data_IF_987968195245
#
_entry.id   IF_987968195245
#
_cell.length_a   1.000
_cell.length_b   1.000
_cell.length_c   1.000
_cell.angle_alpha   90.00
_cell.angle_beta   90.00
_cell.angle_gamma   90.00
#
_symmetry.space_group_name_H-M   'P 1'
#
loop_
_entity.id
_entity.type
_entity.pdbx_description
1 polymer ?
#
# COMPACT_ATOMS: atom_id res chain seq x y z
N UNK A 1 -1.34 11.20 -27.65
CA UNK A 1 -0.06 9.77 -27.25
C UNK A 1 0.54 10.57 -26.34
N UNK A 2 0.74 10.70 -24.86
CA UNK A 2 1.18 11.12 -24.03
C UNK A 2 2.07 9.69 -22.85
N UNK A 3 2.80 9.52 -22.32
CA UNK A 3 3.52 8.90 -21.46
C UNK A 3 3.12 9.44 -19.97
N UNK A 4 2.43 8.81 -19.02
CA UNK A 4 1.62 9.32 -18.30
C UNK A 4 2.18 8.29 -16.95
N UNK A 5 2.26 8.82 -16.14
CA UNK A 5 2.19 8.55 -14.71
C UNK A 5 0.88 8.78 -13.85
N UNK A 6 0.67 7.54 -13.60
CA UNK A 6 -0.56 8.18 -12.10
C UNK A 6 -0.20 7.05 -11.15
N UNK A 7 0.01 8.30 -10.03
CA UNK A 7 0.26 7.67 -8.45
C UNK A 7 -1.28 7.70 -7.70
N UNK A 8 -1.68 6.19 -7.64
CA UNK A 8 -2.77 5.95 -6.71
C UNK A 8 -2.64 6.45 -5.17
N UNK A 9 -3.46 7.03 -4.56
CA UNK A 9 -3.40 7.12 -3.41
C UNK A 9 -4.66 6.16 -2.71
N UNK A 10 -4.60 6.22 -0.83
CA UNK A 10 -5.22 4.98 -0.59
C UNK A 10 -6.72 5.00 -1.04
N UNK A 11 -6.97 6.39 -1.01
CA UNK A 11 -8.81 6.12 -1.42
C UNK A 11 -8.73 5.22 -2.68
N UNK A 12 -8.31 5.21 -3.07
CA UNK A 12 -8.91 3.87 -4.47
C UNK A 12 -8.22 2.39 -4.43
N UNK A 13 -7.43 1.92 -3.05
CA UNK A 13 -7.47 0.85 -2.78
C UNK A 13 -8.33 0.45 -1.06
N UNK A 14 -8.53 1.36 -0.92
CA UNK A 14 -9.46 0.49 0.81
C UNK A 14 -8.53 0.25 1.43
N UNK A 15 -8.43 -0.52 2.72
CA UNK A 15 -8.17 -1.10 3.74
C UNK A 15 -8.40 -2.49 4.14
N UNK A 16 -8.90 -3.16 3.39
CA UNK A 16 -9.06 -4.64 3.69
C UNK A 16 -9.06 -5.49 1.96
N UNK A 17 -9.18 -6.90 1.84
CA UNK A 17 -9.21 -7.19 0.68
C UNK A 17 -10.15 -7.72 -0.17
N UNK A 18 -11.37 -7.30 0.78
CA UNK A 18 -13.07 -7.33 -0.10
C UNK A 18 -13.00 -5.82 -0.45
N UNK A 19 -13.05 -4.85 0.09
CA UNK A 19 -13.01 -3.40 -0.11
C UNK A 19 -11.84 -3.08 -0.90
N UNK A 20 -10.69 -3.78 -1.00
CA UNK A 20 -9.55 -2.90 -2.11
C UNK A 20 -10.08 -3.81 -3.64
N UNK A 21 -10.54 -4.95 -3.62
CA UNK A 21 -11.22 -5.98 -4.52
C UNK A 21 -12.50 -5.13 -5.32
N UNK A 22 -13.37 -4.36 -4.65
CA UNK A 22 -14.57 -3.67 -4.89
C UNK A 22 -13.53 -2.23 -5.49
N UNK A 23 -13.11 -1.37 -4.56
CA UNK A 23 -12.62 -0.02 -5.34
C UNK A 23 -11.41 -0.41 -6.48
N UNK A 24 -10.71 -0.99 -6.41
CA UNK A 24 -9.43 -1.30 -7.74
C UNK A 24 -10.58 -1.33 -9.06
N UNK A 25 -11.56 -2.30 -9.15
CA UNK A 25 -12.48 -2.07 -10.42
C UNK A 25 -12.98 -0.53 -10.75
N UNK A 26 -13.49 0.50 -10.07
CA UNK A 26 -13.82 1.76 -10.42
C UNK A 26 -12.18 2.80 -10.81
N UNK A 27 -11.12 2.01 -10.04
CA UNK A 27 -9.84 2.39 -10.80
C UNK A 27 -9.41 1.90 -11.77
N UNK A 28 -10.14 0.69 -12.66
CA UNK A 28 -9.17 0.13 -13.04
C UNK A 28 -10.29 0.60 -14.78
N UNK A 29 -11.44 0.84 -14.64
CA UNK A 29 -12.33 1.72 -15.54
C UNK A 29 -11.51 2.67 -15.84
N UNK A 30 -11.61 3.76 -14.91
CA UNK A 30 -10.52 4.97 -15.04
C UNK A 30 -9.55 4.86 -15.86
N UNK A 31 -8.49 4.24 -15.43
CA UNK A 31 -6.95 3.78 -16.30
C UNK A 31 -6.85 3.19 -17.45
N UNK A 32 -8.33 2.45 -17.60
CA UNK A 32 -8.17 2.19 -19.08
C UNK A 32 -8.78 2.75 -20.10
N UNK A 33 -9.50 4.24 -19.65
CA UNK A 33 -9.87 5.26 -20.37
C UNK A 33 -9.12 6.41 -20.74
N UNK A 34 -8.11 6.18 -19.83
CA UNK A 34 -6.13 6.49 -20.28
C UNK A 34 -5.79 6.03 -21.30
N UNK A 35 -5.68 4.65 -21.41
CA UNK A 35 -4.90 3.49 -22.24
C UNK A 35 -5.72 3.69 -23.86
N UNK A 36 -7.41 4.10 -23.46
CA UNK A 36 -7.74 4.15 -24.76
C UNK A 36 -7.97 5.71 -25.69
N UNK A 37 -7.72 6.64 -24.16
CA UNK A 37 -7.35 7.72 -25.44
C UNK A 37 -5.76 7.67 -25.67
N UNK A 38 -4.88 6.40 -26.25
CA UNK A 38 -3.97 6.23 -26.54
C UNK A 38 -2.59 6.21 -26.09
N UNK A 39 -2.78 6.37 -24.46
CA UNK A 39 -1.64 7.02 -23.90
C UNK A 39 -0.60 5.31 -23.27
N UNK A 40 0.66 5.86 -22.98
CA UNK A 40 1.36 4.61 -22.37
C UNK A 40 1.02 4.97 -20.77
N UNK A 41 0.90 4.41 -20.35
CA UNK A 41 0.56 4.26 -19.01
C UNK A 41 1.33 3.67 -17.08
N UNK A 42 1.79 4.29 -16.65
CA UNK A 42 2.41 4.11 -15.61
C UNK A 42 2.01 4.12 -14.75
N UNK A 43 2.37 3.00 -13.52
CA UNK A 43 0.89 2.74 -12.21
C UNK A 43 2.07 2.91 -11.01
N UNK A 44 1.89 3.69 -10.09
CA UNK A 44 2.17 3.77 -9.18
C UNK A 44 1.10 3.95 -7.47
N UNK A 45 1.32 3.30 -6.31
CA UNK A 45 0.06 3.90 -5.45
C UNK A 45 1.06 3.76 -4.45
N UNK A 46 -0.09 3.80 -3.25
CA UNK A 46 0.50 4.05 -1.86
C UNK A 46 0.32 2.74 -1.38
N UNK A 47 0.56 2.81 -0.22
CA UNK A 47 1.02 1.73 0.52
C UNK A 47 0.41 1.33 2.13
N UNK A 48 0.45 2.67 2.87
CA UNK A 48 0.20 2.65 4.00
C UNK A 48 -0.99 1.98 5.02
N UNK A 49 -2.06 1.90 4.86
CA UNK A 49 -3.28 1.15 5.51
C UNK A 49 -2.42 -0.43 5.16
N UNK A 50 -1.68 -0.82 3.88
CA UNK A 50 -1.70 -2.49 3.74
C UNK A 50 -0.47 -3.03 4.62
N UNK A 51 0.15 -2.28 4.30
CA UNK A 51 1.94 -2.35 4.88
C UNK A 51 1.75 -2.49 6.50
N UNK A 52 0.73 -1.18 7.05
CA UNK A 52 0.44 -1.20 8.24
C UNK A 52 -0.12 -2.67 9.06
N UNK A 53 -1.55 -3.35 8.46
CA UNK A 53 -1.52 -4.49 8.64
C UNK A 53 -1.26 -5.24 8.49
N UNK A 54 0.01 -5.65 7.47
CA UNK A 54 0.69 -6.81 7.62
C UNK A 54 2.00 -6.79 8.49
N UNK A 55 2.03 -5.61 8.76
CA UNK A 55 3.32 -5.26 9.78
C UNK A 55 2.88 -5.44 10.96
N UNK A 56 1.63 -5.14 11.67
CA UNK A 56 0.93 -5.39 12.74
C UNK A 56 0.38 -6.75 12.82
N UNK A 57 -0.06 -7.71 11.97
CA UNK A 57 -0.13 -9.48 12.10
C UNK A 57 0.98 -9.63 11.71
N UNK A 58 2.10 -9.36 11.10
CA UNK A 58 3.47 -10.15 11.39
C UNK A 58 4.36 -10.18 13.12
N UNK A 59 3.83 -8.97 13.58
CA UNK A 59 4.41 -8.69 14.54
C UNK A 59 3.81 -9.41 15.62
N UNK A 60 2.38 -9.10 15.83
CA UNK A 60 1.88 -10.23 16.79
C UNK A 60 1.91 -11.87 16.72
N UNK A 61 2.23 -11.97 16.03
CA UNK A 61 2.96 -13.45 15.27
C UNK A 61 3.99 -13.85 16.20
N UNK A 62 5.12 -12.79 15.98
CA UNK A 62 6.44 -13.02 16.53
C UNK A 62 6.21 -12.61 17.92
N UNK A 63 6.04 -12.10 18.46
CA UNK A 63 5.43 -11.84 19.78
C UNK A 63 4.52 -12.98 20.46
N UNK A 64 3.96 -13.70 19.96
CA UNK A 64 3.39 -14.84 20.68
C UNK A 64 4.18 -16.56 19.92
N UNK A 65 5.32 -16.31 19.73
CA UNK A 65 6.17 -17.67 19.22
C UNK A 65 5.45 -18.10 17.72
N UNK A 66 4.64 -17.53 17.28
CA UNK A 66 4.19 -18.00 15.99
C UNK A 66 5.19 -18.13 15.12
N UNK A 67 5.97 -17.15 14.71
CA UNK A 67 6.70 -16.57 13.44
C UNK A 67 8.07 -15.57 14.16
N UNK A 68 9.41 -16.27 13.21
CA UNK A 68 10.24 -15.49 13.06
C UNK A 68 9.73 -13.37 13.25
N UNK A 69 10.40 -12.65 14.12
CA UNK A 69 10.18 -11.10 13.78
C UNK A 69 10.55 -10.68 12.24
N UNK A 70 9.89 -10.03 11.41
CA UNK A 70 9.83 -9.51 9.85
C UNK A 70 10.58 -8.46 9.63
N UNK A 71 11.74 -7.49 9.24
CA UNK A 71 11.55 -6.49 9.46
C UNK A 71 10.85 -5.55 8.42
N UNK A 72 10.74 -4.18 8.79
CA UNK A 72 9.62 -3.19 8.03
C UNK A 72 9.95 -3.30 6.57
N UNK A 73 11.04 -3.36 5.30
CA UNK A 73 11.08 -3.65 4.44
C UNK A 73 10.35 -4.97 3.80
N UNK A 74 10.48 -6.03 4.30
CA UNK A 74 9.96 -7.20 4.26
C UNK A 74 8.32 -7.39 3.49
N UNK A 75 7.73 -6.08 5.13
CA UNK A 75 6.24 -6.21 5.07
C UNK A 75 6.19 -4.85 3.67
N UNK A 76 7.04 -4.34 3.63
CA UNK A 76 6.68 -3.32 1.99
C UNK A 76 6.62 -3.96 1.11
N UNK A 77 7.74 -4.98 0.98
CA UNK A 77 7.43 -6.05 -0.46
C UNK A 77 6.25 -6.79 -0.47
N UNK A 78 5.71 -7.22 0.62
CA UNK A 78 4.68 -7.95 0.49
C UNK A 78 3.31 -7.03 0.31
N UNK A 79 3.01 -5.94 0.79
CA UNK A 79 2.28 -4.83 0.20
C UNK A 79 2.51 -4.53 -1.03
N UNK A 80 3.20 -5.05 -1.94
CA UNK A 80 3.62 -4.74 -3.83
C UNK A 80 3.04 -5.82 -4.10
N UNK A 81 3.03 -6.98 -3.80
CA UNK A 81 2.57 -8.15 -4.33
C UNK A 81 0.75 -8.26 -4.17
N UNK A 82 1.10 -8.01 -2.44
CA UNK A 82 -1.05 -7.97 -2.23
C UNK A 82 -1.62 -7.02 -3.02
N UNK A 83 -0.93 -5.52 -3.46
CA UNK A 83 -1.65 -4.29 -3.79
C UNK A 83 -2.04 -4.78 -5.42
N UNK A 84 -0.38 -5.02 -6.17
CA UNK A 84 -0.37 -5.23 -7.24
C UNK A 84 -0.95 -6.31 -7.87
N UNK A 85 -1.29 -7.57 -6.57
CA UNK A 85 -2.33 -8.54 -7.65
C UNK A 85 -3.82 -8.01 -7.69
N UNK A 86 -4.30 -7.53 -6.65
CA UNK A 86 -5.95 -6.52 -7.25
C UNK A 86 -5.67 -6.10 -8.10
N UNK A 87 -4.75 -4.97 -8.55
CA UNK A 87 -4.75 -3.96 -9.04
C UNK A 87 -4.77 -4.28 -10.58
N UNK A 88 -3.32 -5.49 -10.78
CA UNK A 88 -3.33 -6.02 -12.13
C UNK A 88 -4.48 -6.76 -12.61
N UNK A 89 -4.95 -7.52 -11.58
CA UNK A 89 -6.51 -8.94 -12.12
C UNK A 89 -7.82 -7.55 -12.42
N UNK A 90 -7.58 -6.20 -11.84
CA UNK A 90 -8.91 -5.80 -12.27
C UNK A 90 -8.06 -4.81 -13.47
N UNK A 91 -7.25 -4.79 -13.91
CA UNK A 91 -6.71 -4.41 -14.91
C UNK A 91 -6.96 -5.17 -16.34
N UNK A 92 -6.72 -6.21 -15.77
CA UNK A 92 -6.59 -7.23 -16.82
C UNK A 92 -8.21 -7.92 -17.53
N UNK A 93 -8.78 -7.66 -16.01
CA UNK A 93 -10.53 -7.76 -16.25
C UNK A 93 -11.27 -6.93 -17.41
N UNK A 94 -10.94 -5.64 -17.04
CA UNK A 94 -11.26 -4.33 -17.55
C UNK A 94 -10.92 -4.53 -19.03
N UNK A 95 -9.80 -4.76 -19.36
CA UNK A 95 -9.34 -5.16 -20.42
C UNK A 95 -10.02 -6.16 -21.38
N UNK A 96 -10.39 -7.03 -20.56
CA UNK A 96 -10.94 -8.47 -21.29
C UNK A 96 -12.44 -7.76 -21.66
N UNK A 97 -13.06 -7.15 -20.89
CA UNK A 97 -14.40 -6.64 -20.73
C UNK A 97 -14.47 -5.37 -22.28
N UNK A 98 -13.54 -4.57 -22.39
CA UNK A 98 -13.53 -4.05 -23.55
C UNK A 98 -12.65 -4.55 -24.57
N UNK A 99 -12.73 -5.50 -24.47
CA UNK A 99 -11.84 -6.25 -26.12
C UNK A 99 -10.74 -5.81 -26.55
N UNK A 100 -9.85 -5.20 -25.34
CA UNK A 100 -8.49 -4.57 -25.60
C UNK A 100 -7.51 -5.99 -25.27
N UNK A 101 -6.58 -5.75 -26.28
CA UNK A 101 -5.43 -6.52 -26.00
C UNK A 101 -3.98 -6.21 -25.34
N UNK A 102 -3.59 -5.91 -24.44
CA UNK A 102 -2.45 -5.45 -23.46
C UNK A 102 -2.09 -6.04 -22.34
N UNK A 103 -0.48 -6.37 -22.52
CA UNK A 103 -0.09 -6.86 -21.30
C UNK A 103 -0.77 -5.81 -19.93
N UNK A 104 -0.80 -6.42 -18.60
CA UNK A 104 -0.35 -5.81 -17.20
C UNK A 104 0.34 -6.42 -16.63
N UNK A 105 1.29 -5.99 -15.96
CA UNK A 105 2.19 -6.36 -14.94
C UNK A 105 2.82 -5.78 -13.75
N UNK A 106 2.67 -6.20 -12.80
CA UNK A 106 3.01 -5.76 -11.37
C UNK A 106 4.41 -5.91 -11.02
N UNK A 107 5.76 -5.32 -10.89
CA UNK A 107 6.85 -5.49 -10.72
C UNK A 107 7.34 -4.86 -9.25
N UNK A 108 7.82 -6.11 -8.34
CA UNK A 108 8.48 -5.76 -7.54
C UNK A 108 9.82 -4.55 -7.63
N UNK A 109 9.49 -3.35 -6.70
CA UNK A 109 10.44 -2.32 -6.78
C UNK A 109 11.29 -2.01 -5.69
N UNK A 110 12.32 -2.07 -5.60
CA UNK A 110 13.77 -1.46 -4.66
C UNK A 110 13.47 -0.16 -4.70
N UNK A 111 13.86 0.49 -3.84
CA UNK A 111 13.96 2.58 -4.40
C UNK A 111 15.06 2.47 -2.76
N UNK A 112 16.14 3.02 -3.62
CA UNK A 112 17.49 3.25 -2.43
C UNK A 112 17.38 4.91 -2.15
N UNK A 113 17.61 4.99 -0.81
CA UNK A 113 17.59 5.78 -0.14
C UNK A 113 19.14 5.75 0.61
N UNK A 114 18.74 7.63 1.17
CA UNK A 114 20.37 7.89 1.86
C UNK A 114 20.14 7.16 3.49
N UNK A 115 21.17 6.69 2.85
CA UNK A 115 21.09 5.76 4.99
C UNK A 115 21.66 7.46 6.38
N UNK A 116 22.03 8.13 5.60
CA UNK A 116 22.21 9.57 6.44
C UNK A 116 20.64 10.01 6.51
N UNK A 117 19.73 9.78 6.07
CA UNK A 117 18.91 11.06 6.35
C UNK A 117 18.00 11.07 7.19
N UNK A 118 17.71 12.44 7.37
CA UNK A 118 17.37 13.07 8.78
C UNK A 118 15.72 11.99 9.27
N UNK A 119 15.20 12.14 8.40
CA UNK A 119 13.72 10.86 8.30
C UNK A 119 13.96 9.82 9.03
N UNK A 120 15.14 9.22 9.29
CA UNK A 120 15.35 7.54 10.39
C UNK A 120 15.58 8.44 11.81
N UNK A 121 15.68 9.69 11.64
CA UNK A 121 15.84 10.03 13.04
C UNK A 121 14.23 10.76 13.80
N UNK A 122 13.66 11.19 12.74
CA UNK A 122 12.13 11.83 13.04
C UNK A 122 11.26 10.93 11.89
N UNK A 123 10.44 9.55 12.53
CA UNK A 123 9.53 9.28 11.50
C UNK A 123 8.74 9.87 11.87
N UNK A 124 7.78 10.41 10.70
CA UNK A 124 6.67 11.51 10.66
C UNK A 124 5.78 11.01 9.42
N UNK A 125 5.76 9.52 9.05
CA UNK A 125 4.68 9.23 8.12
C UNK A 125 4.19 8.22 9.06
N UNK A 126 2.61 8.28 9.10
CA UNK A 126 2.05 7.47 9.82
C UNK A 126 1.64 6.39 9.23
N UNK A 127 1.39 5.08 9.58
CA UNK A 127 1.20 3.66 9.67
C UNK A 127 0.28 2.72 9.84
N UNK A 128 -0.42 1.89 9.67
CA UNK A 128 -1.12 1.44 10.52
C UNK A 128 -2.35 1.68 10.85
N UNK A 129 -3.40 0.96 11.76
CA UNK A 129 -4.27 1.63 12.39
C UNK A 129 -4.48 3.07 13.40
N UNK A 130 -5.84 3.57 13.19
CA UNK A 130 -5.95 4.84 14.22
C UNK A 130 -5.97 4.36 15.52
N UNK A 131 -4.96 4.89 16.54
CA UNK A 131 -5.34 4.62 18.35
C UNK A 131 -6.37 5.95 18.88
N UNK A 132 -6.47 5.46 19.79
CA UNK A 132 -6.66 6.37 20.88
C UNK A 132 -5.93 7.03 21.67
N UNK A 133 -5.36 8.38 22.08
CA UNK A 133 -4.33 8.61 23.08
C UNK A 133 -3.69 8.08 24.00
N UNK A 134 -4.80 7.17 24.61
CA UNK A 134 -4.43 6.16 25.74
C UNK A 134 -4.09 4.92 25.37
N UNK A 135 -4.68 4.70 24.17
CA UNK A 135 -4.12 3.27 23.57
C UNK A 135 -2.07 3.24 23.37
N UNK A 136 -2.55 4.37 22.60
CA UNK A 136 -1.39 4.51 21.74
C UNK A 136 -0.58 4.95 22.95
N UNK A 137 -0.20 5.34 23.98
CA UNK A 137 0.71 5.74 25.23
C UNK A 137 0.85 4.41 25.84
N UNK A 138 -0.27 3.60 25.78
CA UNK A 138 0.01 2.18 26.37
C UNK A 138 1.16 1.13 25.70
N UNK A 139 0.77 1.46 24.57
CA UNK A 139 1.59 0.53 23.39
C UNK A 139 2.96 1.21 23.53
N UNK A 140 3.41 2.23 23.52
CA UNK A 140 4.59 3.31 22.89
C UNK A 140 5.40 3.06 24.73
N UNK A 141 4.82 2.92 25.97
CA UNK A 141 5.32 2.19 26.86
C UNK A 141 5.82 0.72 26.71
N UNK A 142 5.01 -0.03 26.57
CA UNK A 142 5.40 -1.49 26.27
C UNK A 142 6.13 -1.75 25.08
N UNK A 143 6.32 -1.34 24.15
CA UNK A 143 7.24 -1.82 22.62
C UNK A 143 7.98 -0.36 22.10
N UNK A 144 8.00 0.48 22.67
CA UNK A 144 8.83 1.98 22.49
C UNK A 144 8.59 2.41 21.11
N UNK A 145 7.15 2.18 20.74
CA UNK A 145 6.81 2.79 19.47
C UNK A 145 6.70 4.62 19.56
N UNK A 146 6.68 4.96 18.15
CA UNK A 146 6.71 6.38 18.20
C UNK A 146 5.46 6.34 17.66
N UNK A 147 4.39 7.48 18.29
CA UNK A 147 3.11 7.68 18.02
C UNK A 147 2.83 8.97 17.17
N UNK A 148 2.53 9.51 16.37
CA UNK A 148 1.81 11.37 16.23
C UNK A 148 0.18 11.06 15.97
N UNK A 149 -0.13 11.96 16.19
CA UNK A 149 -1.39 12.85 16.24
C UNK A 149 -1.50 12.67 14.47
N UNK A 150 -2.55 12.45 13.61
CA UNK A 150 -2.70 11.89 12.38
C UNK A 150 -4.52 12.97 12.18
N UNK A 151 -4.24 14.51 11.94
CA UNK A 151 -5.29 14.84 11.70
C UNK A 151 -6.70 15.29 11.79
N UNK A 152 -7.09 14.38 13.57
CA UNK A 152 -8.02 14.31 14.02
C UNK A 152 -8.73 13.01 14.25
N UNK A 153 -7.65 12.38 13.67
CA UNK A 153 -8.36 10.40 13.07
C UNK A 153 -8.03 9.67 14.31
N UNK A 154 -6.69 9.92 15.39
CA UNK A 154 -6.38 9.50 16.07
C UNK A 154 -4.64 9.89 16.48
#
# INVERSE_FOLDING_TARGET
MAKVVVALGGNALGSSPSEQRQLVKGTATSLIGLINAGNEVVISHGNGPHVGQINLGLNFAAENGKTASFPFPECGAMSQGYIGYHLQQALQNELAHQHLSKSVITTITQVLVDQNDSAFKNPTKPIGDFYTKEVAKKIAEDKGYVFTEDAGRG
#
